data_IF_169528629637
#
_entry.id   IF_169528629637
#
_cell.length_a   1.000
_cell.length_b   1.000
_cell.length_c   1.000
_cell.angle_alpha   90.00
_cell.angle_beta   90.00
_cell.angle_gamma   90.00
#
_symmetry.space_group_name_H-M   'P 1'
#
loop_
_entity.id
_entity.type
_entity.pdbx_description
1 polymer ?
#
# COMPACT_ATOMS: atom_id res chain seq x y z
N UNK A 1 12.81 12.45 -51.19
CA UNK A 1 11.27 12.37 -50.82
C UNK A 1 10.95 12.09 -49.24
N UNK A 2 10.50 12.83 -48.61
CA UNK A 2 9.27 12.22 -46.98
C UNK A 2 8.30 11.54 -47.57
N UNK A 3 7.53 10.23 -47.57
CA UNK A 3 6.09 9.89 -46.82
C UNK A 3 6.33 8.24 -46.54
N UNK A 4 6.04 7.79 -45.33
CA UNK A 4 4.98 7.79 -44.89
C UNK A 4 4.61 6.14 -44.90
N UNK A 5 4.92 5.21 -44.38
CA UNK A 5 4.21 3.28 -43.93
C UNK A 5 2.78 3.55 -43.81
N UNK A 6 1.97 3.32 -45.15
CA UNK A 6 0.61 2.76 -45.05
C UNK A 6 -0.25 2.23 -43.84
N UNK A 7 -1.31 2.93 -42.94
CA UNK A 7 -2.07 2.79 -42.32
C UNK A 7 -2.75 1.20 -42.31
N UNK A 8 -2.10 0.26 -41.08
CA UNK A 8 -2.86 -0.44 -40.50
C UNK A 8 -3.77 -0.04 -39.39
N UNK A 9 -4.53 0.85 -39.19
CA UNK A 9 -5.17 1.68 -38.20
C UNK A 9 -6.25 0.68 -37.18
N UNK A 10 -6.54 -0.46 -37.86
CA UNK A 10 -8.02 -1.21 -37.52
C UNK A 10 -7.81 -2.68 -36.89
N UNK A 11 -6.51 -3.18 -36.59
CA UNK A 11 -6.83 -4.00 -35.60
C UNK A 11 -7.46 -3.72 -33.94
N UNK A 12 -8.14 -4.10 -33.78
CA UNK A 12 -8.70 -3.42 -32.33
C UNK A 12 -7.40 -4.13 -31.22
N UNK A 13 -6.46 -3.78 -31.19
CA UNK A 13 -5.30 -3.78 -30.10
C UNK A 13 -6.33 -3.53 -28.52
N UNK A 14 -6.45 -4.67 -28.45
CA UNK A 14 -7.03 -5.07 -27.05
C UNK A 14 -6.22 -4.42 -26.25
N UNK A 15 -6.12 -3.55 -25.79
CA UNK A 15 -5.19 -2.54 -24.78
C UNK A 15 -6.31 -2.99 -23.85
N UNK A 16 -6.34 -3.97 -22.97
CA UNK A 16 -6.51 -3.58 -21.36
C UNK A 16 -5.43 -2.64 -21.23
N UNK A 17 -5.18 -1.35 -21.43
CA UNK A 17 -4.53 -0.40 -20.58
C UNK A 17 -4.56 -0.81 -19.02
N UNK A 18 -3.30 -1.00 -18.34
CA UNK A 18 -3.61 -1.46 -16.76
C UNK A 18 -3.77 -0.94 -16.13
N UNK A 19 -5.39 -1.79 -15.62
CA UNK A 19 -6.07 -1.42 -14.58
C UNK A 19 -4.97 -0.81 -13.35
N UNK A 20 -4.99 -0.02 -13.42
CA UNK A 20 -3.59 1.04 -11.98
C UNK A 20 -1.73 1.00 -12.33
N UNK A 21 -1.99 2.14 -12.55
CA UNK A 21 -0.23 2.46 -12.39
C UNK A 21 -0.70 3.19 -10.77
N UNK A 22 -0.48 2.05 -10.27
CA UNK A 22 -0.67 2.26 -8.62
C UNK A 22 1.31 3.26 -8.54
N UNK A 23 1.68 4.05 -7.93
CA UNK A 23 3.11 4.36 -8.03
C UNK A 23 3.30 3.50 -6.74
N UNK A 24 2.88 2.66 -5.62
CA UNK A 24 3.43 2.26 -5.25
C UNK A 24 2.73 0.37 -4.84
N UNK A 25 1.94 0.18 -5.92
CA UNK A 25 0.96 -1.31 -5.69
C UNK A 25 0.51 -1.33 -4.56
N UNK A 26 -0.05 -2.67 -4.37
CA UNK A 26 -1.49 -2.68 -3.00
C UNK A 26 -0.45 -2.52 -1.62
N UNK A 27 -1.10 -1.94 -0.90
CA UNK A 27 -0.67 -1.65 -0.08
C UNK A 27 -1.45 -1.33 1.30
N UNK A 28 -1.17 -1.35 2.62
CA UNK A 28 -1.74 -0.59 3.46
C UNK A 28 -1.71 0.39 3.93
N UNK A 29 -2.56 1.30 2.84
CA UNK A 29 -1.96 3.06 2.79
C UNK A 29 -3.08 3.39 3.64
N UNK A 30 -3.90 3.46 4.44
CA UNK A 30 -4.63 4.06 5.39
C UNK A 30 -4.39 4.54 6.53
N UNK A 31 -3.44 5.57 7.08
CA UNK A 31 -3.82 5.65 8.49
C UNK A 31 -3.37 6.97 8.88
N UNK A 32 -3.76 6.74 10.00
CA UNK A 32 -3.67 8.18 10.74
C UNK A 32 -2.65 8.96 11.05
N UNK A 33 -1.64 9.63 10.19
CA UNK A 33 -0.69 10.24 10.04
C UNK A 33 -0.64 12.13 10.67
N UNK A 34 -2.07 12.50 11.00
CA UNK A 34 -2.28 13.85 11.34
C UNK A 34 -2.24 13.73 12.95
N UNK A 35 -3.14 12.50 13.42
CA UNK A 35 -3.59 12.30 14.92
C UNK A 35 -1.71 12.04 15.32
N UNK A 36 -1.16 10.97 15.04
CA UNK A 36 0.12 10.89 15.27
C UNK A 36 1.26 11.84 15.09
N UNK A 37 0.92 12.74 14.53
CA UNK A 37 2.06 14.01 13.99
C UNK A 37 1.89 14.82 15.42
N UNK A 38 0.27 15.41 15.87
CA UNK A 38 0.12 16.02 17.20
C UNK A 38 0.25 15.45 18.28
N UNK A 39 0.33 14.03 19.00
CA UNK A 39 0.33 13.68 19.72
C UNK A 39 1.74 13.66 19.76
N UNK A 40 2.78 13.94 19.20
CA UNK A 40 4.44 13.94 19.20
C UNK A 40 4.72 15.33 19.79
N UNK A 41 4.05 16.33 18.44
CA UNK A 41 4.49 17.67 18.24
C UNK A 41 3.92 18.01 19.86
N UNK A 42 2.68 17.76 20.32
CA UNK A 42 1.87 18.92 21.27
C UNK A 42 2.27 17.86 22.53
N UNK A 43 1.56 16.40 22.70
CA UNK A 43 1.80 15.55 23.65
C UNK A 43 3.67 15.15 23.74
N UNK A 44 4.49 15.01 22.88
CA UNK A 44 5.60 14.52 23.62
C UNK A 44 5.87 13.28 23.02
N UNK A 45 4.81 12.38 22.84
CA UNK A 45 4.62 11.09 22.63
C UNK A 45 4.75 10.69 20.84
N UNK A 46 6.08 10.24 20.73
CA UNK A 46 6.48 9.35 19.49
C UNK A 46 5.67 8.16 19.24
N UNK A 47 4.74 8.18 18.29
CA UNK A 47 4.47 7.03 18.24
C UNK A 47 5.80 5.56 17.66
N UNK A 48 5.51 4.76 18.51
CA UNK A 48 6.69 3.21 18.43
C UNK A 48 6.52 3.02 16.52
N UNK A 49 4.57 2.55 16.46
CA UNK A 49 4.11 2.20 15.33
C UNK A 49 3.11 2.69 14.94
N UNK A 50 2.66 3.00 14.01
CA UNK A 50 1.10 3.69 13.59
C UNK A 50 0.31 2.41 12.75
N UNK A 51 -0.66 1.92 13.09
CA UNK A 51 -1.52 1.36 12.32
C UNK A 51 -2.02 1.56 11.03
N UNK A 52 -1.58 0.83 9.94
CA UNK A 52 -1.94 1.21 8.65
C UNK A 52 -2.71 -0.24 8.25
N UNK A 53 -3.93 0.51 7.91
CA UNK A 53 -5.03 -0.56 7.02
C UNK A 53 -5.12 -0.55 5.29
N UNK A 54 -5.88 -1.78 4.94
CA UNK A 54 -6.00 -0.95 2.94
C UNK A 54 -7.34 -0.40 2.87
N UNK A 55 -7.30 0.40 1.90
CA UNK A 55 -8.55 0.80 1.33
C UNK A 55 -9.53 -0.22 0.65
N UNK A 56 -10.58 -0.63 1.17
CA UNK A 56 -11.33 -1.68 0.95
C UNK A 56 -12.21 -1.48 0.13
N UNK A 57 -12.13 -0.13 -0.82
CA UNK A 57 -13.33 0.39 -2.05
C UNK A 57 -12.06 0.24 -2.90
N UNK A 58 -10.10 -0.02 -2.62
CA UNK A 58 -9.18 -0.06 -3.68
C UNK A 58 -9.72 -1.23 -4.52
N UNK A 59 -9.84 -1.54 -5.85
CA UNK A 59 -10.28 -2.18 -7.08
C UNK A 59 -9.27 -3.00 -7.43
N UNK A 60 -7.67 -2.60 -7.14
CA UNK A 60 -6.51 -3.16 -6.80
C UNK A 60 -5.95 -4.04 -5.87
N UNK A 61 -6.74 -4.34 -4.79
CA UNK A 61 -6.56 -5.16 -3.52
C UNK A 61 -6.50 -6.41 -4.07
N UNK A 62 -5.15 -7.43 -4.23
CA UNK A 62 -5.34 -8.31 -4.37
C UNK A 62 -6.47 -9.34 -3.74
N UNK A 63 -7.06 -10.19 -4.97
CA UNK A 63 -8.48 -11.08 -4.28
C UNK A 63 -8.05 -11.90 -3.09
N UNK A 64 -6.68 -12.23 -2.81
CA UNK A 64 -5.98 -12.90 -1.73
C UNK A 64 -6.02 -12.49 -0.18
N UNK A 65 -6.27 -11.01 0.01
CA UNK A 65 -5.88 -10.28 1.29
C UNK A 65 -7.58 -9.50 1.75
N UNK A 66 -7.51 -9.84 2.79
CA UNK A 66 -8.71 -9.38 3.43
C UNK A 66 -8.98 -8.28 3.27
N UNK A 67 -10.43 -7.35 3.12
CA UNK A 67 -10.37 -6.05 2.87
C UNK A 67 -10.36 -4.95 4.60
N UNK A 68 -10.25 -5.95 5.23
CA UNK A 68 -9.63 -5.33 6.47
C UNK A 68 -8.23 -5.88 6.91
N UNK A 69 -7.19 -5.85 6.26
CA UNK A 69 -6.33 -6.32 6.44
C UNK A 69 -5.47 -5.12 6.77
N UNK A 70 -4.47 -5.36 8.65
CA UNK A 70 -3.82 -4.33 9.20
C UNK A 70 -2.31 -4.34 9.10
N UNK A 71 -1.64 -3.55 8.95
CA UNK A 71 -0.04 -4.13 9.56
C UNK A 71 0.26 -2.71 10.47
N UNK A 72 1.37 -2.91 11.49
CA UNK A 72 2.08 -1.84 11.84
C UNK A 72 2.88 -1.07 11.07
N UNK A 73 2.87 0.10 10.34
CA UNK A 73 4.42 1.08 10.48
C UNK A 73 4.81 1.72 11.35
N UNK A 74 6.01 0.77 10.99
CA UNK A 74 7.23 0.82 12.01
C UNK A 74 7.94 2.30 11.80
N UNK A 75 8.63 2.57 12.60
CA UNK A 75 9.39 3.68 12.35
C UNK A 75 10.88 3.49 11.76
N UNK A 76 11.40 4.31 11.01
CA UNK A 76 12.57 3.63 10.71
C UNK A 76 13.85 3.78 11.49
N UNK A 77 14.58 2.95 11.55
CA UNK A 77 14.90 1.90 10.38
C UNK A 77 14.55 0.62 10.61
N UNK A 78 13.20 0.61 11.91
CA UNK A 78 12.63 -0.82 11.79
C UNK A 78 11.89 -0.94 11.32
N UNK A 79 11.46 -2.70 10.68
CA UNK A 79 10.67 -3.18 9.59
C UNK A 79 9.30 -4.23 10.49
N UNK A 80 8.46 -4.13 9.79
CA UNK A 80 7.37 -5.15 10.45
C UNK A 80 7.53 -6.43 9.70
N UNK A 81 8.10 -7.37 11.08
CA UNK A 81 8.12 -8.33 10.98
C UNK A 81 7.09 -9.29 11.37
N UNK A 82 6.44 -10.67 10.84
CA UNK A 82 5.57 -11.72 10.93
C UNK A 82 6.33 -12.32 12.40
N UNK A 83 5.56 -12.66 13.55
CA UNK A 83 6.15 -13.03 14.41
C UNK A 83 5.27 -14.96 14.61
N UNK A 84 3.98 -14.61 14.60
CA UNK A 84 2.82 -15.52 14.27
C UNK A 84 1.67 -15.64 14.40
N UNK A 85 0.43 -15.71 14.33
CA UNK A 85 -0.54 -16.11 13.77
C UNK A 85 -1.37 -15.32 12.63
N UNK A 86 -2.39 -14.57 12.63
CA UNK A 86 -3.09 -14.92 11.46
C UNK A 86 -2.34 -13.43 10.38
N UNK A 87 -2.17 -13.62 9.01
CA UNK A 87 -0.99 -12.73 8.10
C UNK A 87 -2.45 -11.56 8.07
N UNK A 88 -3.68 -11.36 8.23
CA UNK A 88 -4.49 -10.31 7.74
C UNK A 88 -4.60 -9.70 9.04
N UNK A 89 -3.82 -10.10 10.40
CA UNK A 89 -3.93 -8.57 11.34
C UNK A 89 -2.48 -8.52 11.78
N UNK A 90 -2.37 -6.57 12.07
CA UNK A 90 -1.06 -6.23 12.75
C UNK A 90 -0.77 -7.06 13.88
N UNK A 91 -1.49 -7.87 15.02
CA UNK A 91 -1.03 -8.47 15.45
C UNK A 91 -0.11 -9.05 16.23
N UNK A 92 0.07 -9.56 14.59
CA UNK A 92 0.53 -10.94 14.50
C UNK A 92 2.29 -10.43 13.64
N UNK A 93 2.16 -9.18 13.84
CA UNK A 93 3.55 -8.47 13.45
C UNK A 93 4.34 -7.72 14.92
N UNK A 94 5.28 -7.68 14.53
CA UNK A 94 6.20 -6.82 15.65
C UNK A 94 7.54 -5.86 14.52
N UNK A 95 7.49 -4.76 15.17
CA UNK A 95 9.03 -4.01 14.29
C UNK A 95 10.23 -4.42 15.45
N UNK A 96 10.98 -4.35 14.41
CA UNK A 96 11.96 -4.72 14.56
C UNK A 96 13.01 -4.66 13.19
N UNK A 97 14.78 -4.72 13.90
CA UNK A 97 15.43 -4.03 13.07
C UNK A 97 15.61 -5.76 11.77
N UNK A 98 15.84 -5.52 10.53
CA UNK A 98 15.82 -6.44 9.44
C UNK A 98 16.91 -7.57 9.96
#
# INVERSE_FOLDING_TARGET
>A
MKTNHDGHANDPVHHPGPPGINHCGPATDQFDALTALMNWVEGGQAPDHSLATVNPLNPELPAAWSKTRTRPLCVWPEIAQFQAGDLESAVSFRCGMP
#
